data_IF_250866031316
#
_entry.id   IF_250866031316
#
_cell.length_a   1.000
_cell.length_b   1.000
_cell.length_c   1.000
_cell.angle_alpha   90.00
_cell.angle_beta   90.00
_cell.angle_gamma   90.00
#
_symmetry.space_group_name_H-M   'P 1'
#
loop_
_entity.id
_entity.type
_entity.pdbx_description
1 polymer ?
#
# COMPACT_ATOMS: atom_id res chain seq x y z
N UNK A 1 -29.07 -43.82 -17.88
CA UNK A 1 -27.29 -43.82 -17.57
C UNK A 1 -26.31 -42.97 -18.60
N UNK A 2 -25.79 -41.83 -18.28
CA UNK A 2 -25.37 -40.78 -19.49
C UNK A 2 -24.10 -41.85 -19.77
N UNK A 3 -23.33 -41.71 -21.50
CA UNK A 3 -22.85 -42.80 -22.03
C UNK A 3 -21.40 -42.37 -20.95
N UNK A 4 -21.05 -40.91 -20.72
CA UNK A 4 -20.14 -40.79 -19.94
C UNK A 4 -19.96 -41.65 -18.88
N UNK A 5 -20.55 -42.10 -17.97
CA UNK A 5 -20.45 -42.96 -16.96
C UNK A 5 -20.01 -43.97 -17.18
N UNK A 6 -19.69 -44.51 -18.50
CA UNK A 6 -19.53 -45.88 -18.86
C UNK A 6 -17.69 -45.94 -19.15
N UNK A 7 -17.55 -44.73 -19.53
CA UNK A 7 -16.18 -44.40 -19.88
C UNK A 7 -14.74 -44.21 -18.76
N UNK A 8 -15.43 -42.98 -18.00
CA UNK A 8 -14.54 -42.36 -17.11
C UNK A 8 -15.36 -42.79 -15.46
N UNK A 9 -16.50 -42.96 -15.30
CA UNK A 9 -17.16 -43.67 -13.80
C UNK A 9 -16.68 -44.62 -13.20
N UNK A 10 -16.15 -44.69 -11.65
CA UNK A 10 -15.57 -45.26 -11.00
C UNK A 10 -16.63 -46.38 -10.75
N UNK A 11 -17.93 -46.45 -10.90
CA UNK A 11 -18.63 -47.42 -10.36
C UNK A 11 -19.85 -47.42 -9.70
N UNK A 12 -18.87 -46.50 -8.34
CA UNK A 12 -19.23 -46.14 -6.96
C UNK A 12 -20.63 -45.02 -6.67
N UNK A 13 -21.66 -45.60 -5.81
CA UNK A 13 -22.58 -44.73 -5.60
C UNK A 13 -21.73 -43.33 -4.61
N UNK A 14 -22.34 -42.13 -5.35
CA UNK A 14 -22.15 -41.32 -4.88
C UNK A 14 -23.53 -39.75 -4.90
N UNK A 15 -24.01 -39.66 -3.91
CA UNK A 15 -24.62 -38.38 -3.68
C UNK A 15 -24.43 -36.91 -4.50
N UNK A 16 -23.19 -36.70 -4.55
CA UNK A 16 -23.02 -35.31 -5.72
C UNK A 16 -22.62 -35.92 -6.76
N UNK A 17 -23.45 -35.85 -8.02
CA UNK A 17 -22.62 -36.46 -9.09
C UNK A 17 -22.84 -35.01 -10.62
N UNK A 18 -22.03 -34.64 -11.12
CA UNK A 18 -21.99 -33.62 -12.18
C UNK A 18 -21.75 -34.25 -13.66
N UNK A 19 -22.81 -34.45 -14.65
CA UNK A 19 -22.91 -35.20 -16.15
C UNK A 19 -23.17 -36.59 -15.73
N UNK A 20 -23.43 -36.77 -14.20
CA UNK A 20 -23.48 -38.74 -14.13
C UNK A 20 -22.29 -38.72 -13.96
N UNK A 21 -21.45 -38.26 -13.70
CA UNK A 21 -19.81 -38.89 -12.89
C UNK A 21 -19.47 -38.02 -11.11
N UNK A 22 -18.89 -38.65 -10.80
CA UNK A 22 -18.79 -38.32 -9.18
C UNK A 22 -17.81 -37.51 -9.52
N UNK A 23 -17.18 -36.58 -8.21
CA UNK A 23 -16.65 -35.48 -8.06
C UNK A 23 -15.43 -36.23 -8.21
N UNK A 24 -14.89 -37.30 -7.71
CA UNK A 24 -13.40 -37.80 -8.13
C UNK A 24 -12.98 -37.82 -9.94
N UNK A 25 -14.34 -38.63 -10.51
CA UNK A 25 -14.17 -38.83 -12.12
C UNK A 25 -14.52 -37.67 -12.71
N UNK A 26 -15.55 -36.05 -12.38
CA UNK A 26 -15.82 -35.68 -13.01
C UNK A 26 -14.39 -34.65 -13.74
N UNK A 27 -13.50 -34.27 -12.89
CA UNK A 27 -12.00 -33.76 -13.21
C UNK A 27 -11.50 -34.38 -14.01
N UNK A 28 -11.33 -36.07 -14.14
CA UNK A 28 -10.66 -36.30 -15.09
C UNK A 28 -11.07 -36.44 -16.29
N UNK A 29 -12.77 -36.60 -16.28
CA UNK A 29 -13.09 -36.41 -17.94
C UNK A 29 -13.27 -35.10 -18.22
N UNK A 30 -13.37 -34.31 -17.38
CA UNK A 30 -13.40 -32.92 -18.05
C UNK A 30 -11.89 -32.28 -18.70
N UNK A 31 -10.59 -32.88 -18.23
CA UNK A 31 -9.69 -32.53 -18.90
C UNK A 31 -9.16 -33.48 -19.57
N UNK A 32 -9.33 -34.44 -19.71
CA UNK A 32 -8.69 -35.92 -20.70
C UNK A 32 -9.53 -35.76 -21.98
N UNK A 33 -10.80 -35.57 -21.75
CA UNK A 33 -11.63 -35.10 -23.36
C UNK A 33 -11.87 -34.24 -24.11
N UNK A 34 -12.05 -33.88 -25.33
CA UNK A 34 -12.60 -33.05 -25.78
C UNK A 34 -13.31 -31.57 -26.04
N UNK A 35 -14.98 -32.83 -25.19
CA UNK A 35 -15.59 -32.11 -24.81
C UNK A 35 -15.62 -31.44 -23.85
N UNK A 36 -15.04 -32.26 -22.54
CA UNK A 36 -14.21 -31.16 -21.11
C UNK A 36 -14.11 -30.02 -21.66
N UNK A 37 -12.63 -30.36 -22.15
CA UNK A 37 -11.88 -28.99 -22.40
C UNK A 37 -12.49 -28.12 -23.33
N UNK A 38 -13.41 -28.31 -24.04
CA UNK A 38 -14.61 -27.17 -24.88
C UNK A 38 -15.41 -26.63 -23.55
N UNK A 39 -15.97 -27.55 -22.90
CA UNK A 39 -16.45 -26.80 -21.15
C UNK A 39 -15.67 -25.99 -20.73
N UNK A 40 -14.12 -26.43 -20.09
CA UNK A 40 -13.24 -25.62 -19.82
C UNK A 40 -13.42 -24.14 -20.07
N UNK A 41 -12.72 -24.31 -21.68
CA UNK A 41 -12.80 -23.34 -22.16
C UNK A 41 -13.36 -22.36 -22.61
N UNK A 42 -14.91 -22.62 -22.45
CA UNK A 42 -16.25 -21.76 -22.51
C UNK A 42 -16.23 -20.56 -21.69
N UNK A 43 -15.80 -21.72 -19.97
CA UNK A 43 -16.09 -20.90 -18.91
C UNK A 43 -14.53 -19.79 -18.44
N UNK A 44 -13.68 -20.49 -19.01
CA UNK A 44 -12.05 -20.01 -18.90
C UNK A 44 -11.57 -18.93 -19.72
N UNK A 45 -12.18 -18.90 -20.88
CA UNK A 45 -11.69 -17.58 -21.81
C UNK A 45 -12.20 -16.31 -21.50
N UNK A 46 -14.15 -16.22 -21.14
CA UNK A 46 -14.42 -15.09 -20.66
C UNK A 46 -13.94 -14.79 -19.63
N UNK A 47 -13.34 -15.63 -18.34
CA UNK A 47 -13.17 -15.03 -16.80
C UNK A 47 -11.59 -14.18 -17.26
N UNK A 48 -10.83 -14.96 -18.56
CA UNK A 48 -9.14 -14.56 -18.34
C UNK A 48 -10.02 -13.38 -19.08
N UNK A 49 -10.72 -12.91 -19.92
CA UNK A 49 -10.67 -11.76 -21.00
C UNK A 49 -11.62 -10.53 -19.79
N UNK A 50 -12.29 -11.03 -19.18
CA UNK A 50 -12.58 -9.93 -18.10
C UNK A 50 -11.27 -9.30 -17.69
N UNK A 51 -10.55 -10.29 -16.73
CA UNK A 51 -9.84 -9.86 -15.83
C UNK A 51 -8.42 -8.90 -16.49
N UNK A 52 -8.42 -9.75 -18.27
CA UNK A 52 -7.21 -8.57 -18.99
C UNK A 52 -8.02 -7.24 -19.22
N UNK A 53 -9.00 -7.13 -19.57
CA UNK A 53 -9.92 -6.09 -19.96
C UNK A 53 -10.00 -4.84 -18.54
N UNK A 54 -9.88 -5.74 -17.08
CA UNK A 54 -10.02 -4.49 -15.77
C UNK A 54 -8.44 -4.30 -15.51
N UNK A 55 -7.54 -5.33 -16.02
CA UNK A 55 -6.05 -4.65 -15.96
C UNK A 55 -5.61 -3.78 -16.44
N UNK A 56 -6.35 -3.51 -18.26
CA UNK A 56 -6.20 -2.84 -18.99
C UNK A 56 -6.89 -1.57 -18.90
N UNK A 57 -8.08 -1.75 -18.30
CA UNK A 57 -8.71 -0.16 -17.22
C UNK A 57 -8.00 0.32 -16.59
N UNK A 58 -7.49 -0.50 -15.59
CA UNK A 58 -6.86 0.25 -14.78
C UNK A 58 -5.44 0.79 -14.47
N UNK A 59 -4.98 -0.12 -15.62
CA UNK A 59 -3.61 0.32 -15.60
C UNK A 59 -3.68 1.78 -16.91
N UNK A 60 -4.27 2.11 -17.84
CA UNK A 60 -5.65 3.76 -18.59
C UNK A 60 -5.27 4.64 -17.60
N UNK A 61 -6.39 4.06 -16.25
CA UNK A 61 -6.55 4.84 -15.58
C UNK A 61 -5.26 5.74 -14.63
N UNK A 62 -4.40 4.85 -14.50
CA UNK A 62 -3.51 4.88 -13.72
C UNK A 62 -2.63 6.07 -14.68
N UNK A 63 -2.29 5.31 -15.80
CA UNK A 63 -1.75 6.44 -16.73
C UNK A 63 -2.16 8.10 -16.62
N UNK A 64 -3.59 8.16 -16.77
CA UNK A 64 -4.42 9.38 -16.84
C UNK A 64 -4.35 10.62 -15.62
N UNK A 65 -3.66 9.87 -14.73
CA UNK A 65 -3.53 10.95 -13.70
C UNK A 65 -2.95 11.97 -13.66
N UNK A 66 -2.82 13.25 -12.96
CA UNK A 66 -1.87 14.06 -13.51
C UNK A 66 -1.27 14.22 -12.38
N UNK A 67 0.20 14.64 -12.10
CA UNK A 67 1.40 14.71 -11.38
C UNK A 67 1.07 14.91 -10.22
N UNK A 68 -0.09 16.41 -9.78
CA UNK A 68 -1.03 16.61 -8.72
C UNK A 68 -1.50 15.61 -7.94
N UNK A 69 -2.22 15.03 -8.41
CA UNK A 69 -3.13 13.60 -8.23
C UNK A 69 -1.94 12.38 -7.58
N UNK A 70 -1.23 12.25 -8.73
CA UNK A 70 -0.09 11.38 -8.06
C UNK A 70 0.44 11.52 -6.81
N UNK A 71 1.48 12.86 -6.64
CA UNK A 71 1.48 13.43 -5.58
C UNK A 71 0.85 13.09 -4.42
N UNK A 72 -0.30 13.75 -4.51
CA UNK A 72 -1.55 13.48 -3.23
C UNK A 72 -1.24 12.09 -3.05
N UNK A 73 -1.60 11.27 -4.06
CA UNK A 73 -1.89 9.54 -3.95
C UNK A 73 -0.56 9.31 -2.68
N UNK A 74 0.68 9.62 -3.40
CA UNK A 74 2.50 9.50 -2.61
C UNK A 74 2.06 9.61 -1.08
N UNK A 75 1.77 10.81 -0.74
CA UNK A 75 1.63 11.66 0.58
C UNK A 75 0.87 10.75 1.53
N UNK A 76 -0.38 10.34 0.72
CA UNK A 76 -1.91 9.56 1.48
C UNK A 76 -1.08 8.39 1.91
N UNK A 77 0.05 7.86 0.77
CA UNK A 77 0.44 6.50 1.29
C UNK A 77 1.63 6.86 2.49
N UNK A 78 2.58 7.57 2.40
CA UNK A 78 3.43 7.97 2.83
C UNK A 78 2.82 8.36 4.68
N UNK A 79 2.43 9.23 4.99
CA UNK A 79 1.57 9.42 5.72
C UNK A 79 0.84 8.20 6.63
N UNK A 80 -0.22 7.33 5.71
CA UNK A 80 -0.42 6.29 6.60
C UNK A 80 0.84 5.34 7.28
N UNK A 81 2.30 4.98 6.24
CA UNK A 81 2.80 4.40 6.60
C UNK A 81 3.68 5.18 8.30
N UNK A 82 3.71 6.50 8.14
CA UNK A 82 4.46 7.22 9.52
C UNK A 82 3.39 7.09 10.35
N UNK A 83 1.93 7.15 10.71
CA UNK A 83 1.28 6.82 11.40
C UNK A 83 1.36 5.63 12.08
N UNK A 84 1.20 4.38 11.45
CA UNK A 84 1.43 3.44 12.01
C UNK A 84 2.73 3.17 12.57
N UNK A 85 3.82 3.59 12.00
CA UNK A 85 5.44 3.32 12.21
C UNK A 85 5.53 3.87 13.87
N UNK A 86 4.40 5.55 13.58
CA UNK A 86 4.89 6.08 15.29
C UNK A 86 3.74 5.78 15.89
N UNK A 87 2.83 4.78 15.90
CA UNK A 87 1.71 4.72 16.50
C UNK A 87 2.11 4.31 18.23
N UNK A 88 1.22 4.89 19.12
CA UNK A 88 1.85 4.73 20.63
C UNK A 88 3.55 5.67 20.90
N UNK A 89 3.74 6.32 20.15
CA UNK A 89 4.79 7.30 20.75
C UNK A 89 4.08 8.73 20.89
N UNK A 90 4.45 9.58 21.61
CA UNK A 90 4.33 10.86 22.27
C UNK A 90 4.95 11.47 20.74
N UNK A 91 3.62 12.89 20.89
CA UNK A 91 3.81 13.49 19.60
C UNK A 91 5.17 14.13 20.16
N UNK A 92 6.08 14.21 18.86
CA UNK A 92 7.41 14.63 18.55
C UNK A 92 7.14 15.89 18.78
N UNK A 93 6.16 17.30 18.81
CA UNK A 93 6.35 18.98 19.40
C UNK A 93 6.08 18.69 20.94
N UNK A 94 5.15 18.58 21.18
CA UNK A 94 4.84 18.86 22.60
C UNK A 94 4.61 17.62 23.57
N UNK A 95 5.09 16.45 23.17
CA UNK A 95 5.18 15.39 23.98
C UNK A 95 3.91 14.83 24.41
N UNK A 96 2.89 14.91 24.37
CA UNK A 96 1.09 14.92 24.27
C UNK A 96 1.50 12.94 23.94
N UNK A 97 0.34 12.34 24.48
CA UNK A 97 -0.12 10.84 24.05
C UNK A 97 -0.28 10.95 22.80
N UNK A 98 -0.25 10.04 22.29
CA UNK A 98 -0.76 9.04 21.41
C UNK A 98 -2.20 9.40 21.26
N UNK A 99 -3.03 9.67 19.78
CA UNK A 99 -4.00 9.55 20.22
C UNK A 99 -4.43 9.25 17.76
N UNK A 100 -5.74 8.78 17.58
CA UNK A 100 -5.80 8.00 16.86
C UNK A 100 -5.75 9.00 15.25
N UNK A 101 -5.79 10.23 15.98
CA UNK A 101 -6.32 11.52 14.56
C UNK A 101 -4.50 12.36 14.44
N UNK A 102 -3.39 11.82 15.58
CA UNK A 102 -1.91 11.78 15.03
C UNK A 102 -1.88 12.54 14.04
N UNK A 103 -1.11 13.02 13.34
CA UNK A 103 -0.90 13.24 11.95
C UNK A 103 0.84 12.60 11.85
N UNK A 104 1.08 12.66 10.53
CA UNK A 104 2.61 12.61 9.78
C UNK A 104 2.88 14.67 9.77
N UNK A 105 3.98 14.75 10.60
CA UNK A 105 3.81 16.06 10.34
C UNK A 105 5.59 16.18 9.81
N UNK A 106 5.79 16.75 8.80
CA UNK A 106 7.03 17.59 8.48
C UNK A 106 7.83 18.18 9.15
N UNK A 107 9.07 17.87 9.35
CA UNK A 107 10.04 19.01 10.10
C UNK A 107 10.54 20.28 9.32
N UNK A 108 10.47 19.69 7.93
CA UNK A 108 10.98 20.90 7.17
C UNK A 108 9.65 20.93 5.41
N UNK A 109 9.08 21.48 5.75
CA UNK A 109 7.89 21.93 5.07
C UNK A 109 8.07 21.29 3.76
N UNK A 110 7.29 20.37 3.31
CA UNK A 110 7.09 20.12 2.27
C UNK A 110 6.85 20.63 0.63
N UNK A 111 6.36 22.07 0.75
CA UNK A 111 6.44 23.02 0.07
C UNK A 111 7.78 24.04 -0.17
N UNK A 112 8.67 23.74 0.71
CA UNK A 112 9.87 24.62 0.96
C UNK A 112 10.71 23.78 1.03
N UNK A 113 10.99 22.33 0.44
CA UNK A 113 12.03 21.23 0.95
C UNK A 113 10.84 19.97 0.17
N UNK A 114 11.32 20.62 -1.33
CA UNK A 114 10.30 19.12 -1.72
C UNK A 114 10.66 17.78 -2.20
N UNK A 115 12.19 18.05 -2.00
CA UNK A 115 13.09 16.24 -2.07
C UNK A 115 12.94 15.63 -0.62
N UNK A 116 12.52 16.54 0.09
CA UNK A 116 12.36 15.84 1.97
C UNK A 116 11.02 15.53 1.89
N UNK A 117 10.17 15.69 1.17
CA UNK A 117 8.41 15.55 1.30
C UNK A 117 8.28 14.22 1.41
N UNK A 118 9.17 13.07 1.25
CA UNK A 118 8.67 12.14 0.94
C UNK A 118 10.12 11.29 2.43
N UNK A 119 10.99 11.66 2.77
CA UNK A 119 12.17 11.36 3.32
C UNK A 119 11.37 11.12 4.70
N UNK A 120 11.35 9.80 5.20
CA UNK A 120 10.93 9.26 6.12
C UNK A 120 11.57 9.91 7.76
N UNK A 121 12.80 10.77 7.36
CA UNK A 121 13.37 11.11 8.78
C UNK A 121 13.21 12.38 8.45
N UNK A 122 12.27 13.32 7.79
CA UNK A 122 11.37 14.35 7.54
C UNK A 122 9.93 14.21 8.53
N UNK A 123 9.75 13.30 8.41
CA UNK A 123 8.66 13.30 8.80
C UNK A 123 8.02 12.05 10.10
N UNK A 124 7.94 12.62 11.11
CA UNK A 124 7.22 12.33 12.27
C UNK A 124 5.73 12.39 13.23
N UNK A 125 5.70 11.20 13.87
CA UNK A 125 4.37 11.51 14.27
C UNK A 125 3.78 12.78 15.03
N UNK A 126 2.92 13.42 14.91
CA UNK A 126 2.63 14.83 15.39
C UNK A 126 1.37 14.70 15.60
N UNK A 127 0.74 15.34 17.05
CA UNK A 127 -0.32 15.64 17.03
C UNK A 127 -1.18 16.79 16.36
N UNK A 128 -2.57 16.72 15.94
CA UNK A 128 -3.57 17.51 15.33
C UNK A 128 -3.10 18.92 15.90
N UNK A 129 -2.85 19.57 16.76
CA UNK A 129 -2.88 20.51 17.46
C UNK A 129 -1.42 21.38 17.36
N UNK A 130 -0.31 20.22 17.30
CA UNK A 130 0.89 21.24 16.76
C UNK A 130 0.92 21.08 15.08
N UNK A 131 0.59 20.09 14.43
CA UNK A 131 0.52 19.79 13.34
C UNK A 131 -0.26 21.66 12.51
N UNK A 132 -1.58 20.96 12.65
CA UNK A 132 -2.53 22.15 12.28
C UNK A 132 -2.70 23.56 12.74
N UNK A 133 -3.02 23.83 13.78
CA UNK A 133 -3.13 25.17 14.44
C UNK A 133 -1.74 25.53 14.90
N UNK A 134 -0.73 25.19 14.85
CA UNK A 134 1.04 25.63 15.47
C UNK A 134 1.56 25.40 14.14
N UNK A 135 1.08 25.45 13.20
CA UNK A 135 1.52 25.39 11.27
C UNK A 135 2.96 24.56 11.56
N UNK A 136 2.82 23.21 12.02
CA UNK A 136 3.65 22.38 12.48
C UNK A 136 4.55 22.50 14.12
N UNK A 137 4.41 23.72 14.50
CA UNK A 137 5.47 24.02 15.78
C UNK A 137 6.59 23.55 15.55
N UNK A 138 7.38 24.46 14.54
CA UNK A 138 8.86 24.02 14.40
C UNK A 138 9.60 24.23 15.26
N UNK A 139 10.15 24.87 16.27
CA UNK A 139 11.12 24.82 17.00
C UNK A 139 10.75 24.10 18.38
N UNK A 140 9.22 23.82 18.76
CA UNK A 140 9.32 22.48 20.26
C UNK A 140 9.66 21.22 18.53
N UNK A 141 9.04 20.92 17.47
CA UNK A 141 9.48 20.04 16.69
C UNK A 141 10.97 19.91 16.56
N UNK A 142 11.57 21.04 16.60
CA UNK A 142 13.07 20.75 16.68
C UNK A 142 14.12 19.99 17.69
N UNK A 143 13.65 20.75 18.66
CA UNK A 143 13.89 20.34 20.57
C UNK A 143 13.43 18.77 20.34
N UNK A 144 12.45 18.08 20.08
CA UNK A 144 11.54 16.99 20.48
C UNK A 144 12.54 16.08 19.74
N UNK A 145 12.75 16.60 18.33
CA UNK A 145 13.78 15.85 17.20
C UNK A 145 15.12 15.07 17.70
N UNK A 146 15.73 16.45 18.12
CA UNK A 146 17.06 16.19 18.94
C UNK A 146 16.97 15.41 20.27
N UNK A 147 15.82 15.66 20.85
CA UNK A 147 15.43 14.58 22.19
C UNK A 147 15.51 13.32 22.31
N UNK A 148 14.57 12.82 20.84
CA UNK A 148 14.33 11.79 20.65
C UNK A 148 15.33 10.99 19.34
N UNK A 149 16.12 11.54 18.56
CA UNK A 149 16.90 10.95 17.91
C UNK A 149 18.28 11.25 17.86
N UNK A 150 18.55 12.47 18.62
CA UNK A 150 20.09 12.92 18.96
C UNK A 150 20.19 14.14 17.83
N UNK A 151 21.59 14.62 18.42
CA UNK A 151 22.17 16.13 17.78
C UNK A 151 23.02 15.51 16.24
N UNK A 152 23.35 14.21 15.74
CA UNK A 152 23.50 13.88 14.48
C UNK A 152 22.64 14.01 14.05
N UNK A 153 21.58 13.04 13.65
CA UNK A 153 20.21 12.68 13.24
C UNK A 153 20.00 13.96 12.75
N UNK A 154 19.47 15.16 13.92
CA UNK A 154 19.74 16.41 13.23
C UNK A 154 20.06 17.26 12.33
N UNK A 155 21.55 17.35 12.78
CA UNK A 155 22.29 17.80 11.73
C UNK A 155 22.43 17.05 10.20
N UNK A 156 22.51 15.88 10.35
CA UNK A 156 21.89 14.77 8.83
C UNK A 156 20.77 15.61 8.16
N UNK A 157 19.61 15.93 8.71
CA UNK A 157 18.95 16.06 8.66
C UNK A 157 18.50 18.07 7.99
N UNK A 158 19.18 18.49 8.56
CA UNK A 158 19.65 20.06 8.47
C UNK A 158 20.27 20.21 7.16
N UNK A 159 21.29 19.46 6.96
CA UNK A 159 22.20 19.24 5.75
C UNK A 159 21.02 19.05 4.73
N UNK A 160 20.57 17.59 5.11
CA UNK A 160 19.53 17.35 3.39
C UNK A 160 18.82 18.53 2.90
N UNK A 161 18.29 19.56 4.20
CA UNK A 161 17.76 20.65 4.08
C UNK A 161 18.46 21.72 3.29
N UNK A 162 19.39 22.22 3.70
CA UNK A 162 20.69 22.68 2.73
C UNK A 162 20.39 22.71 1.80
N UNK A 163 21.17 21.13 1.24
CA UNK A 163 21.14 20.88 -0.13
C UNK A 163 19.56 20.57 -1.29
N UNK A 164 18.68 20.65 -0.32
CA UNK A 164 17.77 21.03 -1.12
C UNK A 164 17.45 22.02 -2.06
N UNK A 165 17.83 23.05 -0.92
CA UNK A 165 17.77 24.41 -1.34
C UNK A 165 18.63 25.05 -2.47
N UNK A 166 19.80 25.06 -2.33
CA UNK A 166 21.12 24.81 -3.25
C UNK A 166 20.66 23.82 -4.61
N UNK A 167 20.34 22.72 -4.94
CA UNK A 167 19.51 22.39 -5.93
C UNK A 167 18.58 22.53 -7.01
N UNK A 168 17.91 23.93 -6.32
CA UNK A 168 16.69 24.67 -6.92
C UNK A 168 15.71 24.08 -7.17
N UNK A 169 14.72 24.22 -8.46
CA UNK A 169 13.41 23.89 -8.33
C UNK A 169 13.31 22.50 -8.71
N UNK A 170 13.18 21.65 -7.50
CA UNK A 170 12.40 20.25 -8.12
C UNK A 170 11.05 20.11 -8.65
N UNK A 171 11.65 19.29 -9.88
CA UNK A 171 9.75 18.65 -10.57
C UNK A 171 10.04 17.00 -10.36
N UNK A 172 9.03 16.66 -9.87
CA UNK A 172 8.40 15.37 -9.63
C UNK A 172 8.11 14.53 -11.00
N UNK A 173 8.14 13.58 -11.28
CA UNK A 173 8.33 12.73 -12.32
C UNK A 173 7.35 11.74 -11.92
N UNK A 174 6.18 11.01 -12.83
CA UNK A 174 5.05 10.52 -12.92
C UNK A 174 5.80 8.85 -11.81
N UNK A 175 7.24 8.31 -12.50
CA UNK A 175 7.77 7.43 -12.28
C UNK A 175 7.74 7.22 -10.90
N UNK A 176 8.89 8.10 -10.34
CA UNK A 176 9.27 8.22 -8.73
C UNK A 176 8.31 8.75 -7.75
N UNK A 177 6.92 9.18 -8.30
CA UNK A 177 5.63 9.28 -7.43
C UNK A 177 4.81 8.05 -7.67
N UNK A 178 4.73 7.04 -8.37
CA UNK A 178 4.55 6.06 -8.27
C UNK A 178 5.01 5.08 -7.96
N UNK A 179 6.62 5.08 -7.92
CA UNK A 179 7.56 4.50 -6.79
C UNK A 179 7.29 4.66 -5.64
N UNK A 180 6.95 5.83 -5.30
CA UNK A 180 7.03 6.54 -3.46
C UNK A 180 5.59 5.54 -3.00
N UNK A 181 4.63 5.63 -3.43
CA UNK A 181 3.56 5.44 -3.61
C UNK A 181 3.31 3.73 -3.08
N UNK A 182 3.80 2.78 -3.81
CA UNK A 182 3.97 1.71 -4.34
C UNK A 182 5.10 1.06 -3.29
N UNK A 183 6.35 1.65 -2.78
CA UNK A 183 7.44 1.41 -1.82
C UNK A 183 6.61 1.78 -0.56
N UNK A 184 6.02 2.73 -0.14
CA UNK A 184 5.44 3.17 0.90
C UNK A 184 3.86 2.03 1.60
N UNK A 185 2.92 1.79 0.55
CA UNK A 185 2.52 0.85 0.95
C UNK A 185 2.92 -0.69 1.27
N UNK A 186 3.99 -0.87 0.47
CA UNK A 186 4.15 -2.47 1.04
C UNK A 186 4.70 -2.19 2.41
N UNK A 187 5.34 -0.75 2.94
CA UNK A 187 6.22 -0.45 4.05
C UNK A 187 5.03 -0.49 4.84
N UNK A 188 4.00 -0.33 4.73
CA UNK A 188 2.61 0.07 5.84
C UNK A 188 2.01 -1.78 5.79
N UNK A 189 2.45 -2.56 4.61
CA UNK A 189 1.17 -3.68 5.23
C UNK A 189 2.76 -4.63 5.70
N UNK A 190 3.71 -4.43 5.31
CA UNK A 190 4.74 -4.94 6.53
C UNK A 190 4.96 -4.95 7.65
N UNK A 191 4.53 -4.37 8.31
CA UNK A 191 4.77 -3.39 9.74
C UNK A 191 3.51 -4.06 10.29
N UNK A 192 2.21 -3.78 9.65
CA UNK A 192 0.94 -4.58 9.71
C UNK A 192 1.00 -5.71 10.46
N UNK A 193 1.74 -6.53 9.70
CA UNK A 193 1.87 -7.97 9.77
C UNK A 193 2.45 -8.33 11.15
N UNK A 194 4.10 -7.24 11.13
CA UNK A 194 4.84 -7.37 12.77
C UNK A 194 4.42 -7.00 13.97
N UNK A 195 3.39 -6.10 13.64
CA UNK A 195 2.73 -5.47 14.78
C UNK A 195 1.34 -6.29 15.12
N UNK A 196 1.48 -7.60 15.63
CA UNK A 196 0.09 -8.41 15.80
C UNK A 196 -0.68 -7.40 16.52
N UNK A 197 -2.30 -7.85 16.65
CA UNK A 197 -3.61 -7.19 16.64
C UNK A 197 -3.54 -7.38 18.49
N UNK A 198 -2.40 -7.54 19.49
CA UNK A 198 -2.36 -7.97 20.78
C UNK A 198 -2.40 -6.17 21.50
N UNK A 199 -1.96 -6.09 20.52
CA UNK A 199 -2.26 -3.78 21.70
C UNK A 199 -3.48 -3.22 21.58
N UNK A 200 -4.79 -3.75 21.42
CA UNK A 200 -6.10 -3.56 21.23
C UNK A 200 -6.98 -4.16 22.14
N UNK A 201 -6.56 -3.48 23.50
CA UNK A 201 -7.36 -4.35 24.96
C UNK A 201 -6.81 -3.26 25.84
#
# INVERSE_FOLDING_TARGET
KSTKSKDFGCGNLAENRKLGLCMSCYPKWLYSTKEGQELVSKHTIPLQKKRDDFVAAKRDYEERKTIPSLLSNAQIAVNAYIRERDKGKPCISCGSEWKPDNQAGHFYSAAKFPRLRFDEENIVGQCCGCNLMKEGNYEMYRMGYESRFGSEKLAEIDEKARQDKLQGVHKWQREDLIKYRKFFTAKLALIKKIIPSTLAS
#
